data_IF_021565069988
#
_entry.id   IF_021565069988
#
_cell.length_a   1.000
_cell.length_b   1.000
_cell.length_c   1.000
_cell.angle_alpha   90.00
_cell.angle_beta   90.00
_cell.angle_gamma   90.00
#
_symmetry.space_group_name_H-M   'P 1'
#
loop_
_entity.id
_entity.type
_entity.pdbx_description
1 polymer ?
#
# COMPACT_ATOMS: atom_id res chain seq x y z
N UNK A 1 22.50 31.35 19.55
CA UNK A 1 21.73 31.65 18.11
C UNK A 1 20.92 29.76 18.01
N UNK A 2 19.50 29.56 18.47
CA UNK A 2 19.55 28.09 17.75
C UNK A 2 18.56 28.53 16.27
N UNK A 3 18.99 27.62 15.81
CA UNK A 3 17.76 26.83 14.54
C UNK A 3 18.92 25.57 14.10
N UNK A 4 18.31 24.21 14.75
CA UNK A 4 17.14 23.82 14.38
C UNK A 4 18.21 22.42 13.42
N UNK A 5 18.43 21.48 13.93
CA UNK A 5 19.10 20.43 13.55
C UNK A 5 17.28 19.76 12.77
N UNK A 6 17.53 19.64 11.24
CA UNK A 6 16.27 18.95 10.39
C UNK A 6 16.27 17.82 10.61
N UNK A 7 15.71 17.12 11.32
CA UNK A 7 15.53 15.81 11.93
C UNK A 7 14.68 15.15 10.37
N UNK A 8 15.36 15.21 9.44
CA UNK A 8 14.43 14.05 8.38
C UNK A 8 14.80 12.70 8.78
N UNK A 9 13.35 12.82 9.62
CA UNK A 9 13.09 11.38 9.71
C UNK A 9 12.72 9.95 9.00
N UNK A 10 13.89 9.47 7.79
CA UNK A 10 14.05 8.67 6.85
C UNK A 10 12.99 7.31 7.80
N UNK A 11 11.82 7.74 7.73
CA UNK A 11 10.73 6.01 8.44
C UNK A 11 11.82 4.88 8.36
N UNK A 12 12.34 4.50 8.26
CA UNK A 12 12.81 2.82 8.27
C UNK A 12 11.51 1.82 8.65
N UNK A 13 11.65 0.96 7.90
CA UNK A 13 10.85 -0.19 8.05
C UNK A 13 10.75 -0.76 9.52
N UNK A 14 10.10 -0.83 9.99
CA UNK A 14 9.62 -1.23 11.82
C UNK A 14 8.97 -2.30 11.45
N UNK A 15 9.34 -3.28 12.65
CA UNK A 15 8.51 -4.76 12.89
C UNK A 15 8.08 -4.48 14.54
N UNK A 16 6.58 -4.29 14.20
CA UNK A 16 5.52 -4.00 15.07
C UNK A 16 5.14 -5.25 15.91
N UNK A 17 5.09 -5.34 17.27
CA UNK A 17 4.60 -6.66 18.21
C UNK A 17 2.98 -6.46 17.91
N UNK A 18 2.66 -7.62 18.29
CA UNK A 18 0.98 -7.98 18.28
C UNK A 18 0.31 -6.99 18.82
N UNK A 19 0.63 -6.76 20.00
CA UNK A 19 0.56 -5.66 21.08
C UNK A 19 0.21 -4.79 20.83
N UNK A 20 1.27 -3.85 19.91
CA UNK A 20 0.90 -2.73 19.44
C UNK A 20 0.41 -2.59 18.25
N UNK A 21 0.05 -3.35 17.22
CA UNK A 21 -1.44 -3.78 16.22
C UNK A 21 -2.66 -3.95 16.46
N UNK A 22 -2.78 -4.04 17.90
CA UNK A 22 -4.39 -4.79 18.68
C UNK A 22 -4.43 -3.17 19.06
N UNK A 23 -3.61 -2.83 20.12
CA UNK A 23 -4.03 -1.36 21.18
C UNK A 23 -3.93 -0.25 19.85
N UNK A 24 -3.44 -0.46 18.53
CA UNK A 24 -3.54 0.64 17.34
C UNK A 24 -4.83 0.95 16.55
N UNK A 25 -5.57 -0.53 16.66
CA UNK A 25 -6.59 -0.75 15.54
C UNK A 25 -7.68 -1.39 16.50
N UNK A 26 -7.67 -0.94 18.00
CA UNK A 26 -8.85 -1.63 19.08
C UNK A 26 -9.24 -2.72 18.98
N UNK A 27 -8.58 -4.04 18.74
CA UNK A 27 -8.46 -4.91 18.53
C UNK A 27 -9.20 -5.44 17.31
N UNK A 28 -8.62 -4.81 16.18
CA UNK A 28 -9.17 -5.38 14.74
C UNK A 28 -11.04 -5.23 15.07
N UNK A 29 -11.25 -4.06 16.11
CA UNK A 29 -12.75 -3.47 15.46
C UNK A 29 -13.85 -3.73 14.51
N UNK A 30 -14.49 -4.32 14.05
CA UNK A 30 -15.56 -3.81 12.59
C UNK A 30 -15.51 -2.12 12.38
N UNK A 31 -15.12 -1.43 13.68
CA UNK A 31 -15.46 0.27 12.95
C UNK A 31 -14.38 0.42 12.56
N UNK A 32 -13.36 0.17 12.80
CA UNK A 32 -12.06 0.53 11.98
C UNK A 32 -12.13 -0.36 10.54
N UNK A 33 -12.44 -1.26 10.23
CA UNK A 33 -12.78 -1.93 9.15
C UNK A 33 -12.21 -1.51 7.98
N UNK A 34 -11.65 -0.81 7.05
CA UNK A 34 -11.51 0.10 6.13
C UNK A 34 -11.81 -0.72 4.55
N UNK A 35 -11.57 -2.01 4.30
CA UNK A 35 -11.96 -3.03 3.89
C UNK A 35 -11.83 -4.29 3.65
N UNK A 36 -11.96 -5.20 2.81
CA UNK A 36 -11.95 -6.71 2.50
C UNK A 36 -12.07 -7.07 1.46
N UNK A 37 -10.33 -7.81 0.83
CA UNK A 37 -10.17 -8.38 -0.53
C UNK A 37 -9.89 -9.70 -0.41
N UNK A 38 -9.56 -10.03 -1.35
CA UNK A 38 -8.96 -11.68 -1.77
C UNK A 38 -8.25 -12.16 -0.84
N UNK A 39 -7.28 -11.21 -0.30
CA UNK A 39 -6.03 -11.03 0.83
C UNK A 39 -6.03 -10.95 2.07
N UNK A 40 -7.48 -10.84 2.66
CA UNK A 40 -8.06 -10.32 3.92
C UNK A 40 -8.17 -9.04 3.90
N UNK A 41 -9.02 -8.93 5.65
CA UNK A 41 -9.17 -7.51 5.97
C UNK A 41 -8.16 -6.52 6.11
N UNK A 42 -8.90 -5.24 6.48
CA UNK A 42 -7.88 -4.17 6.03
C UNK A 42 -8.46 -3.42 7.41
N UNK A 43 -7.75 -2.64 8.11
CA UNK A 43 -7.94 -1.91 9.62
C UNK A 43 -7.47 -0.55 9.92
N UNK A 44 -7.95 0.65 10.15
CA UNK A 44 -7.40 1.74 10.02
C UNK A 44 -7.11 1.87 11.40
N UNK A 45 -5.83 1.91 11.45
CA UNK A 45 -5.33 2.49 13.26
C UNK A 45 -4.25 3.80 13.50
N UNK A 46 -4.77 3.71 14.84
CA UNK A 46 -4.22 5.34 15.28
C UNK A 46 -2.76 4.79 16.59
N UNK A 47 -1.48 4.75 15.76
CA UNK A 47 -0.01 4.16 16.83
C UNK A 47 0.04 5.42 18.04
N UNK A 48 0.83 5.48 19.23
CA UNK A 48 0.95 5.78 20.32
C UNK A 48 2.08 6.76 19.39
N UNK A 49 1.56 8.31 19.71
CA UNK A 49 2.17 9.29 18.84
C UNK A 49 1.02 9.83 17.93
N UNK A 50 0.10 9.03 17.78
CA UNK A 50 -1.18 9.81 17.19
C UNK A 50 -0.90 9.50 15.25
N UNK A 51 0.27 8.61 14.71
CA UNK A 51 0.25 8.57 13.72
C UNK A 51 -0.86 7.23 13.09
N UNK A 52 -1.49 8.02 12.17
CA UNK A 52 -2.55 7.03 11.26
C UNK A 52 -1.62 6.06 10.31
N UNK A 53 -2.13 4.76 10.51
CA UNK A 53 -1.92 3.84 9.71
C UNK A 53 -3.39 2.57 8.98
N UNK A 54 -2.71 2.25 8.21
CA UNK A 54 -3.66 1.21 7.60
C UNK A 54 -2.60 -0.25 7.87
N UNK A 55 -3.79 -1.15 8.33
CA UNK A 55 -3.10 -2.81 9.06
C UNK A 55 -4.02 -3.61 7.93
N UNK A 56 -2.88 -4.17 7.20
CA UNK A 56 -3.72 -5.58 6.43
C UNK A 56 -2.99 -6.63 7.12
N UNK A 57 -3.96 -7.25 7.79
CA UNK A 57 -4.29 -8.48 8.13
C UNK A 57 -4.44 -9.69 7.43
N UNK A 58 -3.11 -10.38 6.61
CA UNK A 58 -3.40 -11.22 5.93
C UNK A 58 -3.62 -12.63 6.36
N UNK A 59 -4.32 -13.37 5.65
CA UNK A 59 -5.30 -14.40 6.09
C UNK A 59 -4.25 -15.91 6.02
N UNK A 60 -3.67 -16.37 7.35
CA UNK A 60 -3.31 -16.94 7.62
C UNK A 60 -3.92 -19.18 6.91
N UNK A 61 -4.67 -19.07 6.56
CA UNK A 61 -5.63 -20.33 5.94
C UNK A 61 -4.90 -20.34 4.72
N UNK A 62 -4.34 -20.10 4.27
CA UNK A 62 -3.49 -20.64 2.57
C UNK A 62 -2.11 -20.05 2.41
N UNK A 63 -1.21 -21.06 2.23
CA UNK A 63 -0.28 -20.86 1.50
C UNK A 63 0.15 -19.86 0.35
N UNK A 64 -0.94 -19.24 -0.41
CA UNK A 64 -0.84 -17.92 -1.04
C UNK A 64 -0.97 -17.06 -0.50
N UNK A 65 -1.29 -16.57 0.95
CA UNK A 65 -1.04 -15.43 1.63
C UNK A 65 0.20 -15.25 2.69
N UNK A 66 1.06 -16.38 2.77
CA UNK A 66 2.68 -16.44 2.72
C UNK A 66 3.17 -15.86 2.26
N UNK A 67 2.87 -16.29 0.99
CA UNK A 67 3.63 -16.06 -0.61
C UNK A 67 4.08 -14.39 -0.91
N UNK A 68 2.03 -13.58 -0.56
CA UNK A 68 1.70 -12.59 -0.98
C UNK A 68 2.98 -11.26 0.09
N UNK A 69 2.50 -12.09 1.70
CA UNK A 69 3.33 -11.30 2.23
C UNK A 69 4.68 -11.29 1.88
N UNK A 70 5.31 -12.50 1.86
CA UNK A 70 7.00 -12.21 1.63
C UNK A 70 7.01 -11.38 0.29
N UNK A 71 6.62 -11.50 -0.74
CA UNK A 71 6.14 -10.37 -1.97
C UNK A 71 6.23 -9.15 -1.09
N UNK A 72 5.42 -8.40 -0.97
CA UNK A 72 4.90 -7.41 -0.38
C UNK A 72 6.22 -6.93 0.49
N UNK A 73 7.02 -7.37 1.54
CA UNK A 73 8.08 -7.06 2.08
C UNK A 73 8.52 -6.94 1.44
N UNK A 74 9.32 -7.96 0.53
CA UNK A 74 10.89 -8.13 -0.51
C UNK A 74 10.91 -7.13 -1.38
N UNK A 75 8.92 -6.41 -2.30
CA UNK A 75 9.22 -5.57 -2.78
C UNK A 75 9.09 -4.23 -2.37
N UNK A 76 8.32 -4.03 -1.43
CA UNK A 76 8.16 -2.62 -1.29
C UNK A 76 8.61 -2.19 -0.25
N UNK A 77 9.50 -2.87 0.72
CA UNK A 77 10.86 -2.41 1.31
C UNK A 77 11.97 -1.70 0.68
N UNK A 78 12.21 -2.02 -0.69
CA UNK A 78 13.05 -2.10 -1.49
C UNK A 78 12.81 -0.51 -2.56
N UNK A 79 11.46 0.13 -2.47
CA UNK A 79 10.67 0.80 -3.16
C UNK A 79 9.97 2.25 -2.39
N UNK A 80 10.49 3.05 -3.05
CA UNK A 80 10.42 4.69 -1.90
C UNK A 80 9.85 5.70 -3.34
N UNK A 81 8.46 5.80 -3.49
CA UNK A 81 8.01 7.27 -4.43
C UNK A 81 7.15 7.77 -4.09
N UNK A 82 6.97 8.70 -4.51
CA UNK A 82 5.41 9.58 -4.20
C UNK A 82 4.46 9.04 -4.27
N UNK A 83 4.47 8.20 -5.93
CA UNK A 83 2.96 7.41 -6.12
C UNK A 83 2.93 6.00 -5.67
N UNK A 84 3.81 5.72 -4.83
CA UNK A 84 3.53 4.24 -4.05
C UNK A 84 3.26 4.18 -3.00
N UNK A 85 2.18 3.53 -2.56
CA UNK A 85 1.39 3.86 -0.79
C UNK A 85 3.52 2.99 -0.29
N UNK A 86 3.33 3.63 1.01
CA UNK A 86 4.27 3.64 1.71
C UNK A 86 4.09 2.61 2.55
N UNK A 87 4.94 0.99 2.82
CA UNK A 87 5.06 0.22 3.92
C UNK A 87 5.87 0.70 4.85
N UNK A 88 5.57 0.92 5.74
CA UNK A 88 5.88 1.49 7.47
C UNK A 88 6.68 -0.04 8.43
N UNK A 89 6.07 -1.07 7.92
CA UNK A 89 6.89 -2.03 8.51
C UNK A 89 5.75 -3.35 8.62
N UNK A 90 6.18 -4.51 9.12
CA UNK A 90 5.42 -5.56 9.34
C UNK A 90 5.32 -6.20 10.98
N UNK A 91 4.55 -7.34 11.20
CA UNK A 91 4.40 -7.84 12.38
C UNK A 91 3.63 -9.56 11.92
N UNK A 92 4.90 -9.98 12.80
CA UNK A 92 4.96 -11.39 12.37
C UNK A 92 4.59 -11.72 14.10
N UNK A 93 3.94 -12.78 14.67
CA UNK A 93 3.43 -13.55 15.80
C UNK A 93 2.56 -14.71 15.45
N UNK A 94 3.42 -15.98 15.77
CA UNK A 94 2.83 -17.23 15.88
C UNK A 94 2.24 -17.59 13.60
N UNK A 95 0.87 -17.73 13.60
CA UNK A 95 0.40 -17.24 12.25
C UNK A 95 0.23 -16.14 11.58
N UNK A 96 -0.20 -14.95 12.48
CA UNK A 96 -0.28 -13.70 12.17
C UNK A 96 0.79 -13.10 11.19
N UNK A 97 0.49 -12.55 10.26
CA UNK A 97 1.11 -11.97 8.95
C UNK A 97 0.50 -10.71 8.54
N UNK A 98 0.64 -9.47 9.51
CA UNK A 98 0.32 -8.35 9.35
C UNK A 98 1.36 -7.59 9.07
N UNK A 99 0.46 -6.41 7.50
CA UNK A 99 1.44 -5.20 7.07
C UNK A 99 0.69 -3.89 7.37
N UNK A 100 1.65 -3.01 7.98
CA UNK A 100 1.24 -1.69 8.29
C UNK A 100 2.02 -0.67 7.04
N UNK A 101 0.88 0.02 6.41
CA UNK A 101 0.99 0.85 5.60
C UNK A 101 0.78 2.22 5.58
N UNK A 102 1.05 3.31 5.57
CA UNK A 102 0.82 5.09 5.69
C UNK A 102 -0.98 4.84 5.36
N UNK A 103 -1.97 5.38 5.81
CA UNK A 103 -3.35 5.41 5.95
C UNK A 103 -3.65 6.62 5.06
N UNK A 104 -4.67 6.36 3.90
CA UNK A 104 -4.85 7.28 2.95
C UNK A 104 -6.55 7.83 2.74
N UNK A 105 -6.78 9.34 3.32
CA UNK A 105 -7.72 8.90 3.61
C UNK A 105 -8.54 9.43 2.90
N UNK A 106 -8.71 9.71 1.40
CA UNK A 106 -9.30 9.48 0.61
C UNK A 106 -9.29 8.60 -0.07
N UNK A 107 -9.59 7.08 0.74
CA UNK A 107 -9.72 5.44 -0.06
C UNK A 107 -9.18 5.39 -1.54
N UNK A 108 -10.02 4.41 -2.16
CA UNK A 108 -9.12 4.32 -3.41
C UNK A 108 -10.08 4.75 -4.56
N UNK A 109 -9.51 4.77 -5.72
CA UNK A 109 -10.28 5.59 -7.09
C UNK A 109 -11.06 4.85 -7.53
N UNK A 110 -11.15 3.71 -6.94
CA UNK A 110 -12.48 2.97 -7.12
C UNK A 110 -13.62 3.31 -6.77
N UNK A 111 -13.79 3.78 -5.34
CA UNK A 111 -14.53 4.08 -4.33
C UNK A 111 -15.07 5.91 -4.45
N UNK A 112 -14.27 6.54 -5.71
CA UNK A 112 -14.41 7.61 -5.65
C UNK A 112 -15.09 7.77 -7.12
N UNK A 113 -14.78 7.06 -8.04
CA UNK A 113 -15.50 7.03 -9.44
C UNK A 113 -16.81 6.77 -9.50
N UNK A 114 -17.10 4.90 -8.98
CA UNK A 114 -18.13 4.31 -8.88
C UNK A 114 -19.32 5.10 -8.19
N UNK A 115 -18.74 6.39 -6.98
CA UNK A 115 -19.58 6.91 -5.89
C UNK A 115 -20.15 8.15 -6.58
N UNK A 116 -21.85 8.37 -6.81
CA UNK A 116 -21.87 9.61 -7.59
C UNK A 116 -21.63 10.98 -6.66
N UNK A 117 -21.15 11.26 -5.33
CA UNK A 117 -20.75 11.76 -4.35
C UNK A 117 -19.36 12.17 -4.98
N UNK A 118 -18.95 11.25 -4.80
CA UNK A 118 -17.39 10.66 -4.81
C UNK A 118 -16.68 11.49 -6.38
N UNK A 119 -17.68 11.26 -7.23
CA UNK A 119 -17.10 11.71 -8.65
C UNK A 119 -17.46 13.00 -8.79
N UNK A 120 -18.15 13.60 -8.11
CA UNK A 120 -17.94 15.33 -7.88
C UNK A 120 -16.74 16.41 -7.79
N UNK A 121 -16.01 14.70 -6.65
CA UNK A 121 -14.80 15.57 -5.99
C UNK A 121 -13.93 15.14 -6.80
N UNK A 122 -13.76 14.42 -7.83
CA UNK A 122 -12.96 14.16 -9.41
C UNK A 122 -13.08 15.30 -10.72
N UNK A 123 -12.73 16.33 -10.23
CA UNK A 123 -13.00 17.92 -11.44
C UNK A 123 -11.55 17.15 -12.44
N UNK A 124 -12.02 17.71 -13.60
CA UNK A 124 -10.74 17.13 -14.68
C UNK A 124 -9.17 17.44 -14.84
N UNK A 125 -9.10 18.80 -13.74
CA UNK A 125 -7.66 18.72 -13.28
C UNK A 125 -7.31 18.31 -12.58
N UNK A 126 -8.07 16.88 -11.26
CA UNK A 126 -7.96 16.35 -10.38
C UNK A 126 -7.40 15.00 -11.35
N UNK A 127 -8.52 14.52 -11.81
CA UNK A 127 -8.25 13.54 -13.06
C UNK A 127 -6.75 13.64 -13.64
N UNK A 128 -6.70 14.47 -13.97
CA UNK A 128 -5.42 14.68 -14.82
C UNK A 128 -4.06 14.37 -14.01
N UNK A 129 -4.22 15.24 -12.69
CA UNK A 129 -3.21 14.81 -11.64
C UNK A 129 -3.07 13.49 -11.48
N UNK A 130 -4.28 12.47 -11.16
CA UNK A 130 -4.76 11.46 -10.37
C UNK A 130 -3.37 10.32 -11.32
N UNK A 131 -4.30 10.94 -13.21
CA UNK A 131 -3.23 9.86 -14.07
C UNK A 131 -2.02 10.17 -14.01
N UNK A 132 -1.33 11.26 -14.13
CA UNK A 132 -0.23 11.50 -14.50
C UNK A 132 0.15 10.73 -12.75
N UNK A 133 0.09 10.65 -11.86
CA UNK A 133 0.94 9.85 -10.23
C UNK A 133 0.64 8.82 -11.02
N UNK A 134 -0.22 8.37 -11.90
CA UNK A 134 -0.48 6.39 -11.69
C UNK A 134 0.90 6.22 -13.03
N UNK A 135 1.16 7.21 -14.03
CA UNK A 135 2.16 6.94 -14.84
C UNK A 135 3.52 7.12 -14.17
N UNK A 136 3.62 8.16 -13.78
CA UNK A 136 5.05 8.21 -12.93
C UNK A 136 5.17 7.32 -11.89
N UNK A 137 4.06 6.73 -10.95
CA UNK A 137 4.38 5.07 -10.38
C UNK A 137 4.63 4.46 -11.05
N UNK A 138 3.90 4.07 -12.36
CA UNK A 138 4.58 3.16 -12.79
C UNK A 138 6.13 3.21 -13.90
N UNK A 139 6.11 4.33 -14.38
CA UNK A 139 7.29 4.41 -14.62
C UNK A 139 8.36 4.31 -13.60
N UNK A 140 8.06 4.92 -12.40
CA UNK A 140 9.50 4.48 -11.52
C UNK A 140 9.57 3.04 -11.19
N UNK A 141 8.36 2.15 -11.23
CA UNK A 141 8.68 0.64 -11.07
C UNK A 141 9.08 -0.16 -11.96
N UNK A 142 8.93 0.32 -13.39
CA UNK A 142 9.13 -0.61 -14.82
C UNK A 142 10.92 0.15 -15.23
N UNK A 143 11.44 1.38 -15.22
CA UNK A 143 12.59 2.14 -15.47
C UNK A 143 13.33 2.69 -14.43
N UNK A 144 13.19 2.97 -13.86
CA UNK A 144 14.12 3.66 -12.13
C UNK A 144 14.26 2.70 -11.01
N UNK A 145 13.40 2.36 -10.77
CA UNK A 145 13.68 1.25 -9.85
C UNK A 145 14.80 0.37 -9.79
N UNK A 146 15.39 -0.11 -8.89
CA UNK A 146 16.68 -1.18 -9.49
C UNK A 146 16.90 -2.32 -9.69
N UNK A 147 15.04 -2.54 -9.92
CA UNK A 147 14.91 -3.81 -10.75
C UNK A 147 13.61 -3.12 -11.27
N UNK A 148 13.36 -3.85 -12.73
CA UNK A 148 11.99 -3.69 -13.44
C UNK A 148 10.90 -4.54 -12.40
N UNK A 149 10.20 -3.82 -12.24
CA UNK A 149 8.97 -4.52 -11.05
C UNK A 149 7.51 -4.64 -12.20
N UNK A 150 7.15 -5.19 -12.42
CA UNK A 150 5.64 -5.67 -13.13
C UNK A 150 4.59 -5.69 -11.84
N UNK A 151 3.59 -4.93 -11.78
CA UNK A 151 2.48 -4.96 -10.62
C UNK A 151 1.88 -5.98 -10.54
N UNK A 152 1.43 -6.07 -11.89
CA UNK A 152 0.81 -7.21 -12.12
C UNK A 152 -0.91 -7.43 -11.58
N UNK A 153 -1.33 -6.63 -10.82
CA UNK A 153 -2.81 -6.22 -10.43
C UNK A 153 -2.95 -4.79 -10.28
N UNK A 154 -2.77 -4.17 -11.36
CA UNK A 154 -3.13 -2.62 -11.12
C UNK A 154 -4.55 -2.11 -12.01
N UNK A 155 -5.85 -1.71 -10.80
CA UNK A 155 -7.09 -1.53 -11.13
C UNK A 155 -7.06 -0.10 -10.11
N UNK A 156 -8.13 0.47 -9.96
CA UNK A 156 -8.75 1.56 -9.45
C UNK A 156 -8.81 0.87 -7.68
N UNK A 157 -9.23 0.23 -7.88
CA UNK A 157 -9.57 -0.24 -6.36
C UNK A 157 -8.15 -0.43 -5.56
N UNK A 158 -6.63 -0.12 -6.86
CA UNK A 158 -5.31 -0.81 -6.05
C UNK A 158 -4.79 0.85 -5.87
N UNK A 159 -5.41 1.81 -6.47
CA UNK A 159 -4.87 3.07 -6.22
C UNK A 159 -5.64 3.90 -5.45
N UNK A 160 -4.62 4.47 -4.44
CA UNK A 160 -4.96 4.90 -3.16
C UNK A 160 -5.21 6.53 -3.34
N UNK A 161 -5.37 8.12 -2.79
CA UNK A 161 -5.49 8.89 -3.16
C UNK A 161 -5.26 9.28 -0.88
N UNK A 162 -4.13 10.42 -1.30
CA UNK A 162 -3.53 11.00 -0.20
C UNK A 162 -4.67 11.95 -0.07
N UNK A 163 -4.32 12.96 1.03
CA UNK A 163 -4.69 13.77 2.00
C UNK A 163 -4.91 14.92 0.39
N UNK A 164 -3.88 15.36 -0.37
CA UNK A 164 -4.16 16.16 -1.71
C UNK A 164 -4.48 15.78 -2.82
N UNK A 165 -4.91 14.92 -2.61
CA UNK A 165 -5.12 13.67 -3.93
C UNK A 165 -4.60 13.29 -4.88
N UNK A 166 -3.48 13.12 -4.69
CA UNK A 166 -2.60 12.38 -5.35
C UNK A 166 -2.86 11.42 -4.76
N UNK A 167 -2.34 10.40 -6.32
CA UNK A 167 -2.40 9.13 -6.75
C UNK A 167 -1.17 8.36 -5.91
N UNK A 168 -1.50 7.07 -5.42
CA UNK A 168 -0.69 6.14 -4.86
C UNK A 168 -0.55 4.46 -5.65
N UNK A 169 -0.32 3.94 -5.73
CA UNK A 169 0.05 2.66 -6.18
C UNK A 169 0.16 2.04 -4.98
N UNK A 170 -0.73 0.94 -4.64
CA UNK A 170 -1.25 -0.13 -3.43
C UNK A 170 -1.28 -1.93 -4.53
N UNK A 171 -0.61 -2.23 -3.34
CA UNK A 171 -1.10 -4.08 -3.27
C UNK A 171 -0.38 -4.76 -4.39
N UNK A 172 0.87 -4.69 -3.51
CA UNK A 172 2.37 -5.82 -4.11
C UNK A 172 2.23 -6.61 -4.08
N UNK A 173 1.35 -7.69 -3.66
CA UNK A 173 1.08 -9.18 -3.16
C UNK A 173 1.33 -9.53 -4.45
N UNK A 174 1.33 -9.56 -5.89
CA UNK A 174 1.04 -10.25 -6.76
C UNK A 174 2.16 -9.83 -8.06
N UNK A 175 2.99 -8.64 -7.29
CA UNK A 175 4.07 -7.91 -8.65
C UNK A 175 5.19 -8.83 -8.56
N UNK A 176 6.16 -8.48 -9.64
CA UNK A 176 7.07 -9.72 -9.77
C UNK A 176 8.44 -8.84 -10.21
N UNK A 177 9.57 -9.14 -9.76
CA UNK A 177 11.27 -8.56 -9.99
C UNK A 177 11.53 -9.16 -11.24
N UNK A 178 11.94 -8.28 -12.19
CA UNK A 178 12.78 -9.28 -13.41
C UNK A 178 13.77 -8.52 -13.21
N UNK A 179 14.64 -9.19 -14.11
CA UNK A 179 16.27 -8.18 -14.43
C UNK A 179 15.98 -7.91 -15.38
N UNK A 180 16.77 -6.43 -15.76
CA UNK A 180 16.47 -5.82 -17.09
C UNK A 180 16.12 -6.16 -18.24
N UNK A 181 16.86 -7.78 -18.81
CA UNK A 181 17.01 -8.01 -19.71
C UNK A 181 16.03 -9.24 -19.92
N UNK A 182 15.05 -10.18 -19.08
CA UNK A 182 14.64 -10.90 -18.76
C UNK A 182 13.02 -10.86 -19.38
N UNK A 183 12.57 -11.64 -20.63
CA UNK A 183 11.51 -11.56 -20.93
C UNK A 183 9.88 -11.94 -19.84
N UNK A 184 9.26 -11.13 -20.17
CA UNK A 184 7.96 -11.22 -19.01
C UNK A 184 6.77 -12.23 -19.48
N UNK A 185 7.22 -13.22 -19.95
CA UNK A 185 6.05 -14.35 -20.12
C UNK A 185 5.83 -14.72 -18.78
N UNK A 186 4.14 -15.05 -18.44
CA UNK A 186 4.15 -15.53 -17.34
C UNK A 186 3.24 -17.03 -17.72
N UNK A 187 3.32 -17.94 -17.23
CA UNK A 187 2.20 -19.51 -16.96
C UNK A 187 1.26 -18.97 -16.02
N UNK A 188 0.77 -18.01 -15.36
CA UNK A 188 -0.27 -18.00 -14.59
C UNK A 188 -1.24 -16.63 -14.64
N UNK A 189 -2.23 -16.85 -15.08
CA UNK A 189 -3.19 -15.45 -15.16
C UNK A 189 -3.62 -14.89 -14.02
N UNK A 190 -3.35 -13.63 -13.55
CA UNK A 190 -3.35 -13.23 -12.29
C UNK A 190 -4.34 -12.16 -12.61
N UNK A 191 -5.42 -11.40 -11.80
CA UNK A 191 -6.30 -9.98 -12.10
C UNK A 191 -7.32 -10.83 -11.28
N UNK A 192 -8.65 -10.05 -11.05
CA UNK A 192 -10.00 -10.33 -11.37
C UNK A 192 -10.95 -9.40 -12.26
#
# INVERSE_FOLDING_TARGET
>A
MSSSEDGGDSLDFQLFSLDTVLSATDSFSAANKLGEGGFGPVYRGKLVGGQQIAVKRLSGKSGQGLKEFKNEIILIAKLQHMNLVRLLGCCVDGEERILIYEYMPNNSLESLIFDPIGRKLLDWNKRLKVIEGIAQGLLYLHQYSRSRIIHRDLKAGNILLDAEMNAKISDFGTARIFKQNESSNTKRIIGT
#
